data_IF_303325842578
#
_entry.id   IF_303325842578
#
_cell.length_a   1.000
_cell.length_b   1.000
_cell.length_c   1.000
_cell.angle_alpha   90.00
_cell.angle_beta   90.00
_cell.angle_gamma   90.00
#
_symmetry.space_group_name_H-M   'P 1'
#
loop_
_entity.id
_entity.type
_entity.pdbx_description
1 polymer ?
#
# COMPACT_ATOMS: atom_id res chain seq x y z
N UNK A 1 7.05 -53.06 -40.59
CA UNK A 1 5.71 -52.90 -40.00
C UNK A 1 6.57 -53.23 -38.35
N UNK A 2 5.95 -52.27 -37.81
CA UNK A 2 4.37 -51.71 -36.43
C UNK A 2 4.96 -52.54 -34.95
N UNK A 3 4.98 -51.57 -33.74
CA UNK A 3 4.66 -51.21 -32.72
C UNK A 3 5.34 -51.95 -31.97
N UNK A 4 6.03 -51.05 -30.64
CA UNK A 4 5.04 -50.57 -29.75
C UNK A 4 6.22 -49.77 -28.73
N UNK A 5 5.68 -48.39 -28.01
CA UNK A 5 4.35 -47.93 -27.61
C UNK A 5 4.95 -47.90 -26.21
N UNK A 6 4.90 -46.85 -25.95
CA UNK A 6 4.69 -46.20 -24.03
C UNK A 6 5.48 -45.13 -23.88
N UNK A 7 5.31 -44.08 -23.33
CA UNK A 7 5.57 -42.70 -22.82
C UNK A 7 5.76 -43.04 -21.51
N UNK A 8 6.93 -41.88 -20.96
CA UNK A 8 7.01 -41.33 -19.98
C UNK A 8 7.92 -39.92 -19.94
N UNK A 9 7.31 -38.97 -20.34
CA UNK A 9 7.45 -37.45 -20.36
C UNK A 9 6.78 -36.68 -18.87
N UNK A 10 7.98 -37.07 -18.02
CA UNK A 10 8.15 -36.40 -16.69
C UNK A 10 8.24 -35.36 -16.58
N UNK A 11 7.35 -34.65 -16.36
CA UNK A 11 6.63 -32.72 -16.63
C UNK A 11 6.89 -32.75 -14.56
N UNK A 12 8.27 -32.54 -14.62
CA UNK A 12 8.58 -31.60 -13.60
C UNK A 12 8.22 -30.28 -13.50
N UNK A 13 6.90 -30.83 -12.77
CA UNK A 13 6.50 -29.27 -12.25
C UNK A 13 7.45 -28.97 -10.89
N UNK A 14 8.50 -28.46 -11.13
CA UNK A 14 9.19 -27.70 -9.86
C UNK A 14 8.70 -26.53 -9.36
N UNK A 15 7.67 -27.26 -8.34
CA UNK A 15 7.41 -26.01 -7.31
C UNK A 15 7.78 -25.13 -6.81
N UNK A 16 7.69 -23.95 -7.54
CA UNK A 16 7.96 -22.74 -7.62
C UNK A 16 7.53 -22.59 -5.48
N UNK A 17 8.10 -22.16 -4.95
CA UNK A 17 8.00 -21.64 -3.26
C UNK A 17 7.00 -20.45 -3.34
N UNK A 18 5.61 -21.29 -2.95
CA UNK A 18 4.65 -20.21 -2.82
C UNK A 18 5.52 -19.38 -1.69
N UNK A 19 5.85 -18.31 -1.96
CA UNK A 19 6.39 -17.12 -0.95
C UNK A 19 5.43 -16.79 -0.32
N UNK A 20 4.46 -17.12 0.71
CA UNK A 20 3.64 -16.46 1.23
C UNK A 20 4.62 -15.47 1.97
N UNK A 21 3.77 -13.92 1.56
CA UNK A 21 4.95 -13.36 1.94
C UNK A 21 4.52 -12.77 3.33
N UNK A 22 6.19 -13.34 3.71
CA UNK A 22 6.06 -13.44 5.48
C UNK A 22 6.29 -12.07 6.01
N UNK A 23 6.21 -12.12 7.46
CA UNK A 23 5.83 -10.63 8.11
C UNK A 23 6.53 -9.73 7.71
N UNK A 24 7.71 -9.86 7.80
CA UNK A 24 8.76 -9.24 7.03
C UNK A 24 8.77 -8.16 6.23
N UNK A 25 8.40 -8.89 4.92
CA UNK A 25 8.02 -8.23 3.66
C UNK A 25 6.92 -7.46 3.29
N UNK A 26 5.99 -7.34 4.42
CA UNK A 26 4.48 -6.82 5.23
C UNK A 26 5.01 -5.59 5.91
N UNK A 27 6.09 -5.89 6.50
CA UNK A 27 6.62 -4.46 7.23
C UNK A 27 7.57 -3.46 6.41
N UNK A 28 8.35 -4.10 5.32
CA UNK A 28 8.57 -3.51 4.39
C UNK A 28 7.60 -2.69 3.39
N UNK A 29 6.81 -3.38 3.07
CA UNK A 29 5.81 -2.85 2.21
C UNK A 29 4.93 -1.85 2.86
N UNK A 30 4.38 -1.42 4.03
CA UNK A 30 3.91 -0.68 5.24
C UNK A 30 4.77 0.43 5.16
N UNK A 31 5.97 0.57 5.24
CA UNK A 31 7.24 1.16 5.95
C UNK A 31 7.46 1.95 4.62
N UNK A 32 7.38 1.29 3.39
CA UNK A 32 7.68 1.82 1.99
C UNK A 32 6.58 2.91 1.53
N UNK A 33 5.01 2.41 1.46
CA UNK A 33 3.97 3.06 1.11
C UNK A 33 4.09 4.27 2.05
N UNK A 34 4.05 4.69 3.55
CA UNK A 34 4.03 5.37 4.65
C UNK A 34 5.06 6.38 3.93
N UNK A 35 5.88 6.07 3.42
CA UNK A 35 7.07 7.12 3.19
C UNK A 35 6.77 7.68 2.22
N UNK A 36 6.24 7.25 1.09
CA UNK A 36 6.33 7.47 -0.53
C UNK A 36 5.56 8.56 -0.26
N UNK A 37 3.67 7.80 0.49
CA UNK A 37 2.33 8.90 0.60
C UNK A 37 2.79 10.43 1.49
N UNK A 38 3.83 10.20 2.40
CA UNK A 38 4.40 10.93 2.90
C UNK A 38 4.74 12.13 2.50
N UNK A 39 5.58 11.73 2.10
CA UNK A 39 6.90 12.49 1.07
C UNK A 39 6.29 13.35 -0.14
N UNK A 40 5.01 12.39 -0.62
CA UNK A 40 4.07 13.62 -1.33
C UNK A 40 2.99 14.20 -1.17
N UNK A 41 2.99 14.21 0.36
CA UNK A 41 1.79 15.09 0.57
C UNK A 41 2.63 16.20 1.27
N UNK A 42 4.03 16.19 1.96
CA UNK A 42 4.64 17.19 2.30
C UNK A 42 4.66 18.85 1.70
N UNK A 43 4.01 19.06 0.38
CA UNK A 43 3.66 20.40 0.52
C UNK A 43 2.28 20.78 -0.17
N UNK A 44 1.09 19.59 1.15
CA UNK A 44 0.09 19.92 0.96
C UNK A 44 -0.05 19.98 2.36
N UNK A 45 0.06 19.52 3.06
CA UNK A 45 0.05 19.01 4.77
C UNK A 45 1.22 18.91 5.37
N UNK A 46 0.87 19.93 6.46
CA UNK A 46 2.01 20.17 7.71
C UNK A 46 1.46 18.77 8.98
N UNK A 47 3.14 18.47 8.97
CA UNK A 47 3.14 17.57 9.66
C UNK A 47 2.38 16.18 9.07
N UNK A 48 2.25 15.71 8.37
CA UNK A 48 0.94 14.86 7.92
C UNK A 48 1.53 13.36 8.92
N UNK A 49 0.62 12.60 9.33
CA UNK A 49 0.63 11.02 9.17
C UNK A 49 -0.29 10.49 8.22
N UNK A 50 0.48 8.87 8.40
CA UNK A 50 -0.50 8.19 7.39
C UNK A 50 -0.99 7.00 8.30
N UNK A 51 -2.42 6.55 7.85
CA UNK A 51 -2.94 5.01 8.18
C UNK A 51 -2.93 4.57 6.78
N UNK A 52 -1.78 3.66 6.55
CA UNK A 52 -1.88 2.60 5.52
C UNK A 52 -2.46 1.24 5.73
N UNK A 53 -3.20 1.19 4.30
CA UNK A 53 -3.74 0.14 4.70
C UNK A 53 -2.59 -1.36 4.50
N UNK A 54 -2.07 -2.17 5.23
CA UNK A 54 -1.91 -3.44 6.22
C UNK A 54 -1.59 -4.16 4.62
N UNK A 55 -2.34 -4.40 3.16
CA UNK A 55 -1.75 -5.27 2.48
C UNK A 55 -2.20 -4.06 1.00
N UNK A 56 -2.64 -3.34 1.35
CA UNK A 56 -2.75 -2.43 0.09
C UNK A 56 -4.39 -3.40 -0.77
N UNK A 57 -4.73 -2.98 -2.34
CA UNK A 57 -5.03 -3.89 -3.47
C UNK A 57 -4.26 -4.34 -3.67
N UNK A 58 -4.46 -5.54 -5.15
CA UNK A 58 -3.99 -6.62 -6.07
C UNK A 58 -2.62 -5.85 -6.48
N UNK A 59 -2.96 -4.25 -6.67
CA UNK A 59 -1.85 -3.86 -7.24
C UNK A 59 -1.16 -2.58 -6.60
N UNK A 60 -2.19 -1.91 -5.85
CA UNK A 60 -1.74 -0.96 -4.99
C UNK A 60 -1.55 -0.71 -3.56
N UNK A 61 -0.92 -0.28 -3.02
CA UNK A 61 -0.82 0.38 -1.69
C UNK A 61 -1.46 1.56 -0.79
N UNK A 62 -2.07 1.88 -0.30
CA UNK A 62 -3.15 2.69 0.01
C UNK A 62 -3.05 3.02 1.45
N UNK A 63 -3.14 4.40 1.17
CA UNK A 63 -2.93 4.84 2.66
C UNK A 63 -3.94 6.07 2.52
N UNK A 64 -4.39 6.77 3.67
CA UNK A 64 -5.02 7.62 4.27
C UNK A 64 -4.27 8.44 4.88
N UNK A 65 -3.83 9.76 4.24
CA UNK A 65 -2.92 10.93 4.70
C UNK A 65 -3.59 11.92 5.24
N UNK A 66 -3.37 12.50 6.59
CA UNK A 66 -4.48 13.52 7.40
C UNK A 66 -3.50 14.29 8.04
N UNK A 67 -3.65 15.67 8.69
CA UNK A 67 -2.92 16.35 8.81
C UNK A 67 -3.70 17.89 8.88
N UNK A 68 -2.48 19.12 9.04
CA UNK A 68 -3.02 20.35 9.00
C UNK A 68 -2.52 20.68 7.70
N UNK A 69 -3.50 21.66 6.78
CA UNK A 69 -3.46 21.79 5.40
C UNK A 69 -2.38 23.04 5.67
N UNK A 70 -1.54 22.79 4.55
CA UNK A 70 -0.35 24.00 4.73
C UNK A 70 -1.09 25.25 4.33
N UNK A 71 -0.68 26.44 5.16
CA UNK A 71 -1.33 27.90 4.97
C UNK A 71 -2.86 27.77 5.62
N UNK A 72 -3.24 26.69 6.03
CA UNK A 72 -4.66 27.04 6.70
C UNK A 72 -4.56 26.56 7.94
N UNK A 73 -5.25 26.71 8.70
CA UNK A 73 -5.63 26.13 10.32
C UNK A 73 -6.67 25.55 9.81
N UNK A 74 -7.44 24.63 9.07
CA UNK A 74 -7.96 23.24 9.25
C UNK A 74 -7.18 21.74 8.79
N UNK A 75 -7.95 20.60 9.42
CA UNK A 75 -7.36 19.62 8.84
C UNK A 75 -8.08 18.77 7.78
N UNK A 76 -6.85 18.83 7.15
CA UNK A 76 -7.69 17.58 5.22
C UNK A 76 -7.21 16.42 5.80
N UNK A 77 -7.42 15.75 4.75
CA UNK A 77 -7.23 14.35 4.47
C UNK A 77 -6.86 14.26 2.98
N UNK A 78 -6.36 13.12 2.64
CA UNK A 78 -5.64 12.95 0.80
C UNK A 78 -5.90 11.36 1.12
N UNK A 79 -6.21 10.62 0.20
CA UNK A 79 -6.09 9.42 -0.65
C UNK A 79 -5.01 9.17 -1.14
N UNK A 80 -3.86 8.38 -0.77
CA UNK A 80 -2.72 8.00 -1.43
C UNK A 80 -2.70 6.73 -1.55
N UNK A 81 -2.25 6.59 -3.38
CA UNK A 81 -2.54 5.67 -4.04
C UNK A 81 -1.00 5.36 -4.50
N UNK A 82 -0.03 4.06 -4.38
CA UNK A 82 0.73 3.57 -4.39
C UNK A 82 0.62 2.54 -5.42
N UNK A 83 1.65 2.79 -6.67
CA UNK A 83 1.79 1.49 -7.41
C UNK A 83 2.75 0.57 -7.26
N UNK A 84 2.70 -0.80 -7.19
CA UNK A 84 3.57 -1.88 -6.61
C UNK A 84 4.58 -2.24 -7.54
N UNK A 85 3.94 -2.33 -8.86
CA UNK A 85 5.10 -2.20 -10.16
C UNK A 85 6.55 -1.17 -10.01
N UNK A 86 5.80 -0.05 -10.54
CA UNK A 86 6.51 1.18 -10.60
C UNK A 86 7.06 2.12 -9.65
N UNK A 87 5.91 1.97 -8.53
CA UNK A 87 6.50 3.07 -6.92
C UNK A 87 6.05 4.04 -7.45
N UNK A 88 5.30 4.35 -8.28
CA UNK A 88 4.76 5.76 -8.34
C UNK A 88 3.71 5.88 -7.03
N UNK A 89 3.22 7.34 -6.90
CA UNK A 89 2.30 8.04 -6.05
C UNK A 89 1.81 8.38 -6.63
N UNK A 90 0.17 8.55 -6.63
CA UNK A 90 -0.97 9.57 -6.74
C UNK A 90 -1.46 10.08 -5.50
N UNK A 91 -1.74 11.38 -5.52
CA UNK A 91 -2.48 11.81 -4.44
C UNK A 91 -4.00 12.14 -4.76
N UNK A 92 -4.95 11.98 -4.52
CA UNK A 92 -6.72 11.93 -4.41
C UNK A 92 -6.60 13.36 -4.13
N UNK A 93 -8.12 14.10 -4.29
CA UNK A 93 -8.40 15.41 -4.03
C UNK A 93 -8.35 15.29 -2.36
N UNK A 94 -8.17 16.64 -2.02
CA UNK A 94 -8.62 16.82 -0.95
C UNK A 94 -9.74 16.64 -0.38
N UNK A 95 -10.02 16.03 0.67
CA UNK A 95 -11.20 15.60 1.84
C UNK A 95 -11.06 16.37 3.18
N UNK A 96 -11.83 17.17 3.65
CA UNK A 96 -12.00 18.42 4.55
C UNK A 96 -12.67 17.00 5.54
N UNK A 97 -12.06 17.73 6.96
CA UNK A 97 -12.83 16.79 8.44
C UNK A 97 -13.82 16.35 8.47
N UNK A 98 -15.17 17.53 8.15
CA UNK A 98 -16.43 17.52 7.73
C UNK A 98 -16.71 15.84 6.69
N UNK A 99 -15.96 15.46 6.41
CA UNK A 99 -15.91 14.79 4.94
C UNK A 99 -15.66 12.95 5.42
N UNK A 100 -14.77 13.36 6.21
CA UNK A 100 -13.65 11.92 6.87
C UNK A 100 -12.96 12.15 7.87
N UNK A 101 -13.09 11.68 8.58
CA UNK A 101 -12.69 11.62 10.11
C UNK A 101 -11.47 10.15 10.32
N UNK A 102 -10.32 10.73 9.94
CA UNK A 102 -9.67 9.75 10.61
C UNK A 102 -8.88 9.22 11.65
N UNK A 103 -8.39 8.52 12.47
CA UNK A 103 -8.31 7.79 13.54
C UNK A 103 -6.74 7.05 13.58
N UNK A 104 -5.64 8.00 13.84
CA UNK A 104 -4.20 7.14 14.01
C UNK A 104 -3.91 6.31 14.81
N UNK A 105 -3.10 4.85 14.43
CA UNK A 105 -3.46 3.67 15.38
C UNK A 105 -2.25 4.23 16.76
N UNK A 106 -3.15 3.81 17.56
CA UNK A 106 -2.53 4.01 18.99
C UNK A 106 -2.67 5.98 19.58
N UNK A 107 -3.70 6.21 18.65
CA UNK A 107 -4.39 7.64 19.32
C UNK A 107 -5.61 7.43 20.06
N UNK A 108 -6.20 6.08 20.39
CA UNK A 108 -7.31 5.95 21.36
C UNK A 108 -6.69 5.41 22.85
N UNK A 109 -6.41 6.51 23.33
CA UNK A 109 -6.66 6.30 24.59
C UNK A 109 -7.72 5.52 25.43
N UNK A 110 -8.12 4.85 26.08
CA UNK A 110 -9.41 4.16 26.73
C UNK A 110 -9.56 4.99 27.46
#
# INVERSE_FOLDING_TARGET
MKRQALAFTLATFSALPAMASSDSAWEEFVADVQAKCLSAAAPLIDDAKAVVDPTGSENYGLAILTGKAKGADTTISHICVYDKKTKAVELGSELSADSVKVELPGSTKP
#
